data_IF_107023581961
#
_entry.id   IF_107023581961
#
_cell.length_a   1.000
_cell.length_b   1.000
_cell.length_c   1.000
_cell.angle_alpha   90.00
_cell.angle_beta   90.00
_cell.angle_gamma   90.00
#
_symmetry.space_group_name_H-M   'P 1'
#
loop_
_entity.id
_entity.type
_entity.pdbx_description
1 polymer ?
#
# COMPACT_ATOMS: atom_id res chain seq x y z
N UNK A 1 -31.89 -2.33 5.63
CA UNK A 1 -31.65 -1.58 4.98
C UNK A 1 -30.38 -0.67 4.73
N UNK A 2 -29.75 -0.03 5.36
CA UNK A 2 -28.72 0.87 5.36
C UNK A 2 -27.49 0.02 4.47
N UNK A 3 -27.00 -1.43 5.59
CA UNK A 3 -26.59 -2.39 4.95
C UNK A 3 -26.52 -3.36 3.42
N UNK A 4 -27.60 -3.36 3.57
CA UNK A 4 -27.70 -3.77 1.81
C UNK A 4 -27.69 -2.70 0.68
N UNK A 5 -27.61 -1.61 0.87
CA UNK A 5 -27.40 -0.38 0.08
C UNK A 5 -25.65 -0.47 0.01
N UNK A 6 -24.69 -0.18 0.91
CA UNK A 6 -23.70 -0.45 1.27
C UNK A 6 -23.01 -1.95 0.69
N UNK A 7 -23.32 -3.00 0.54
CA UNK A 7 -23.33 -4.01 -0.08
C UNK A 7 -23.21 -3.40 -1.41
N UNK A 8 -24.35 -3.13 -1.97
CA UNK A 8 -25.19 -2.83 -3.76
C UNK A 8 -23.95 -1.75 -4.14
N UNK A 9 -23.26 -1.07 -3.43
CA UNK A 9 -22.23 0.11 -3.07
C UNK A 9 -20.63 -0.42 -3.82
N UNK A 10 -20.70 -1.58 -3.10
CA UNK A 10 -19.29 -2.30 -3.08
C UNK A 10 -19.16 -3.08 -4.45
N UNK A 11 -20.21 -3.83 -4.29
CA UNK A 11 -20.66 -4.79 -5.52
C UNK A 11 -20.92 -3.83 -6.86
N UNK A 12 -21.10 -2.65 -7.32
CA UNK A 12 -21.36 -1.81 -8.30
C UNK A 12 -19.80 -1.18 -8.30
N UNK A 13 -18.67 -1.03 -6.94
CA UNK A 13 -16.82 -0.79 -7.26
C UNK A 13 -16.88 -1.66 -8.04
N UNK A 14 -16.66 -3.39 -7.55
CA UNK A 14 -16.18 -4.16 -7.76
C UNK A 14 -16.08 -4.57 -9.23
N UNK A 15 -17.52 -4.55 -9.90
CA UNK A 15 -17.91 -5.06 -11.25
C UNK A 15 -17.26 -3.77 -11.73
N UNK A 16 -17.46 -2.52 -11.56
CA UNK A 16 -16.79 -1.72 -12.48
C UNK A 16 -15.08 -1.86 -12.70
N UNK A 17 -14.22 -2.07 -11.42
CA UNK A 17 -12.91 -2.37 -12.00
C UNK A 17 -12.60 -3.74 -12.14
N UNK A 18 -13.84 -4.80 -12.14
CA UNK A 18 -13.81 -6.02 -13.30
C UNK A 18 -13.56 -5.46 -14.69
N UNK A 19 -14.50 -4.62 -14.99
CA UNK A 19 -14.69 -4.17 -16.25
C UNK A 19 -13.78 -3.29 -16.89
N UNK A 20 -12.87 -2.46 -16.19
CA UNK A 20 -11.77 -1.64 -16.32
C UNK A 20 -10.52 -2.84 -16.68
N UNK A 21 -10.60 -4.08 -15.69
CA UNK A 21 -9.58 -4.79 -15.85
C UNK A 21 -9.52 -5.69 -16.93
N UNK A 22 -11.12 -5.82 -17.32
CA UNK A 22 -10.84 -6.60 -18.73
C UNK A 22 -10.79 -6.10 -19.70
N UNK A 23 -11.48 -4.74 -19.97
CA UNK A 23 -10.70 -3.90 -20.90
C UNK A 23 -9.74 -4.28 -21.12
N UNK A 24 -8.98 -3.75 -19.75
CA UNK A 24 -6.97 -3.96 -20.30
C UNK A 24 -6.10 -4.74 -21.06
N UNK A 25 -6.98 -6.16 -20.10
CA UNK A 25 -6.42 -7.53 -20.78
C UNK A 25 -6.98 -7.65 -21.81
N UNK A 26 -8.39 -7.47 -22.52
CA UNK A 26 -8.82 -7.44 -23.98
C UNK A 26 -7.50 -6.70 -24.69
N UNK A 27 -7.11 -5.08 -24.74
CA UNK A 27 -6.41 -3.75 -25.18
C UNK A 27 -5.24 -4.79 -25.48
N UNK A 28 -4.54 -5.65 -24.14
CA UNK A 28 -3.42 -6.34 -24.05
C UNK A 28 -3.16 -7.26 -25.08
N UNK A 29 -4.18 -8.28 -25.15
CA UNK A 29 -4.12 -9.46 -25.82
C UNK A 29 -4.47 -9.21 -27.30
N UNK A 30 -5.23 -8.11 -27.61
CA UNK A 30 -5.00 -7.31 -29.12
C UNK A 30 -4.07 -7.12 -29.41
N UNK A 31 -2.95 -6.02 -28.52
CA UNK A 31 -1.93 -5.61 -29.04
C UNK A 31 -0.79 -6.76 -29.17
N UNK A 32 -1.05 -8.00 -28.36
CA UNK A 32 0.01 -9.10 -28.49
C UNK A 32 -0.41 -9.66 -29.54
N UNK A 33 -1.78 -9.41 -30.32
CA UNK A 33 -1.75 -10.54 -31.71
C UNK A 33 -1.34 -9.76 -32.28
N UNK A 34 -1.75 -8.28 -32.25
CA UNK A 34 -1.19 -7.92 -33.42
C UNK A 34 0.25 -7.50 -33.58
N UNK A 35 1.07 -7.67 -32.69
CA UNK A 35 3.10 -8.11 -32.57
C UNK A 35 2.93 -9.37 -33.75
N UNK A 36 2.19 -10.55 -32.87
CA UNK A 36 2.83 -11.52 -33.62
C UNK A 36 2.02 -12.05 -35.05
N UNK A 37 1.43 -10.85 -35.47
CA UNK A 37 0.50 -10.99 -36.75
C UNK A 37 1.24 -9.81 -37.36
N UNK A 38 2.75 -9.74 -37.10
CA UNK A 38 4.15 -8.91 -38.11
C UNK A 38 3.14 -7.46 -38.09
N UNK A 39 1.85 -6.43 -37.21
CA UNK A 39 2.18 -5.16 -37.78
C UNK A 39 3.00 -4.70 -36.31
N UNK A 40 2.74 -3.28 -37.35
CA UNK A 40 3.47 -2.51 -35.81
C UNK A 40 2.03 -1.93 -35.41
N UNK A 41 2.20 -1.63 -34.23
CA UNK A 41 1.36 -0.88 -32.99
C UNK A 41 1.23 0.56 -33.55
N UNK A 42 -0.22 1.37 -33.78
CA UNK A 42 -0.29 2.58 -33.61
C UNK A 42 0.26 3.28 -32.48
N UNK A 43 1.02 4.50 -32.63
CA UNK A 43 1.79 5.20 -31.40
C UNK A 43 0.45 5.73 -30.63
N UNK A 44 -0.92 5.88 -30.61
CA UNK A 44 -1.75 5.95 -29.67
C UNK A 44 -2.23 4.81 -28.59
N UNK A 45 -1.86 3.25 -29.56
CA UNK A 45 -2.35 2.04 -28.69
C UNK A 45 -1.18 2.10 -27.38
N UNK A 46 0.20 2.26 -27.90
CA UNK A 46 1.62 1.77 -27.66
C UNK A 46 1.21 3.09 -26.14
N UNK A 47 0.59 4.68 -26.82
CA UNK A 47 0.50 5.91 -25.29
C UNK A 47 -0.27 5.51 -24.22
N UNK A 48 -1.29 4.26 -24.59
CA UNK A 48 -2.31 4.11 -23.83
C UNK A 48 -1.93 2.79 -22.83
N UNK A 49 -1.29 2.10 -23.32
CA UNK A 49 -0.44 0.97 -22.21
C UNK A 49 0.66 1.40 -21.85
N UNK A 50 1.62 2.24 -22.03
CA UNK A 50 2.33 3.32 -21.63
C UNK A 50 1.86 3.56 -20.75
N UNK A 51 0.99 4.85 -20.44
CA UNK A 51 -0.18 5.79 -19.74
C UNK A 51 -0.43 4.60 -18.58
N UNK A 52 -1.23 3.37 -18.78
CA UNK A 52 -1.59 2.57 -17.44
C UNK A 52 -0.77 1.88 -16.37
N UNK A 53 1.05 1.46 -17.48
CA UNK A 53 1.97 0.88 -17.11
C UNK A 53 2.67 2.16 -16.01
N UNK A 54 2.75 3.28 -16.35
CA UNK A 54 2.82 5.10 -15.99
C UNK A 54 2.05 4.86 -14.52
N UNK A 55 0.90 4.60 -14.32
CA UNK A 55 0.09 4.69 -13.47
C UNK A 55 0.62 3.74 -12.66
N UNK A 56 0.86 2.60 -12.62
CA UNK A 56 1.37 1.30 -11.78
C UNK A 56 3.09 1.82 -11.29
N UNK A 57 3.56 2.39 -12.68
CA UNK A 57 5.08 2.71 -12.47
C UNK A 57 5.03 4.23 -11.19
N UNK A 58 4.08 5.20 -11.13
CA UNK A 58 3.98 6.27 -10.64
C UNK A 58 3.71 6.01 -8.82
N UNK A 59 2.91 5.19 -8.70
CA UNK A 59 2.85 5.12 -7.12
C UNK A 59 4.52 4.11 -7.00
N UNK A 60 4.99 3.35 -7.56
CA UNK A 60 6.02 3.14 -7.38
C UNK A 60 7.05 4.07 -7.46
N UNK A 61 7.30 5.06 -8.39
CA UNK A 61 8.71 5.81 -8.26
C UNK A 61 8.37 7.00 -7.00
N UNK A 62 6.84 7.09 -6.96
CA UNK A 62 6.72 7.93 -5.30
C UNK A 62 7.20 7.46 -4.50
N UNK A 63 7.01 5.87 -4.00
CA UNK A 63 7.42 5.38 -2.86
C UNK A 63 8.61 5.35 -3.12
N UNK A 64 9.68 4.90 -3.97
CA UNK A 64 11.38 4.78 -4.38
C UNK A 64 11.48 6.53 -4.13
N UNK A 65 10.52 7.29 -4.41
CA UNK A 65 11.44 8.76 -3.79
C UNK A 65 11.00 9.17 -2.54
N UNK A 66 9.90 8.86 -1.96
CA UNK A 66 9.90 9.11 -0.33
C UNK A 66 10.98 7.87 0.55
N UNK A 67 10.99 6.73 -0.22
CA UNK A 67 11.86 5.66 0.66
C UNK A 67 13.01 5.65 0.58
N UNK A 68 13.35 7.18 -0.64
CA UNK A 68 15.17 6.94 -1.03
C UNK A 68 15.61 8.02 -0.28
N UNK A 69 14.86 9.07 0.77
CA UNK A 69 15.04 9.95 1.70
C UNK A 69 15.77 9.59 2.82
N UNK A 70 14.89 8.13 3.30
CA UNK A 70 15.10 7.66 4.36
C UNK A 70 16.12 6.61 4.62
N UNK A 71 16.20 5.82 3.28
CA UNK A 71 16.44 4.50 2.99
C UNK A 71 18.33 4.88 3.22
N UNK A 72 19.28 4.48 4.16
CA UNK A 72 20.45 4.12 3.62
C UNK A 72 21.10 3.24 3.29
N UNK A 73 22.36 2.63 2.76
CA UNK A 73 23.10 1.97 1.77
C UNK A 73 22.89 1.04 2.61
N UNK A 74 23.09 0.19 3.30
CA UNK A 74 22.55 -0.86 4.24
C UNK A 74 21.39 -1.30 4.32
N UNK A 75 20.08 -0.50 4.61
CA UNK A 75 18.86 -0.95 4.35
C UNK A 75 18.27 -0.82 2.89
N UNK A 76 19.04 -0.41 2.04
CA UNK A 76 18.39 -0.41 0.86
C UNK A 76 19.22 -1.61 0.42
N UNK A 77 20.88 -2.30 0.80
CA UNK A 77 20.89 -3.51 0.39
C UNK A 77 20.40 -4.83 1.33
N UNK A 78 19.89 -4.57 2.70
CA UNK A 78 19.28 -5.05 3.13
C UNK A 78 17.88 -5.57 2.41
N UNK A 79 16.93 -4.88 2.03
CA UNK A 79 15.72 -4.37 1.56
C UNK A 79 15.83 -5.71 -0.03
N UNK A 80 17.19 -5.61 -0.79
CA UNK A 80 17.23 -6.09 -1.42
C UNK A 80 17.64 -7.70 -1.86
N UNK A 81 18.21 -7.90 -0.75
CA UNK A 81 18.31 -9.40 -0.39
C UNK A 81 17.64 -10.09 0.30
N UNK A 82 16.33 -9.66 1.09
CA UNK A 82 14.99 -9.65 1.67
C UNK A 82 14.75 -10.87 0.73
N UNK A 83 13.96 -11.82 0.98
CA UNK A 83 12.95 -13.00 0.27
C UNK A 83 11.87 -12.15 0.20
N UNK A 84 10.96 -12.28 -1.19
CA UNK A 84 9.68 -11.74 -1.10
C UNK A 84 9.27 -12.64 -0.93
N UNK A 85 8.04 -12.78 -0.06
CA UNK A 85 7.46 -14.00 0.58
C UNK A 85 6.46 -14.82 -0.36
N UNK A 86 6.57 -16.15 -0.62
CA UNK A 86 5.60 -17.13 -1.51
C UNK A 86 4.30 -16.84 -1.25
N UNK A 87 3.42 -16.64 -2.77
CA UNK A 87 2.14 -16.12 -2.77
C UNK A 87 1.35 -14.92 -1.86
N UNK A 88 2.53 -13.93 -1.50
CA UNK A 88 2.16 -12.78 -1.01
C UNK A 88 1.33 -11.70 -1.76
N UNK A 89 -0.36 -11.59 -1.66
CA UNK A 89 -0.66 -10.38 -2.38
C UNK A 89 -0.82 -9.30 -1.50
N UNK A 90 -0.15 -8.31 -2.41
CA UNK A 90 0.35 -6.77 -2.47
C UNK A 90 -1.18 -5.77 -2.12
N UNK A 91 -2.44 -6.41 -2.82
CA UNK A 91 -3.49 -5.99 -2.96
C UNK A 91 -4.13 -6.34 -1.73
N UNK A 92 -4.07 -7.22 -1.31
CA UNK A 92 -4.74 -7.92 0.29
C UNK A 92 -4.31 -7.18 0.97
N UNK A 93 -2.77 -7.45 1.44
CA UNK A 93 -2.22 -6.43 2.55
C UNK A 93 -2.00 -4.92 2.49
N UNK A 94 -2.12 -4.37 1.21
CA UNK A 94 -2.65 -2.90 1.14
C UNK A 94 -4.05 -2.72 1.80
N UNK A 95 -5.08 -3.55 1.26
CA UNK A 95 -6.23 -3.62 1.70
C UNK A 95 -6.61 -3.55 3.32
N UNK A 96 -5.78 -4.40 3.74
CA UNK A 96 -5.75 -5.31 5.29
C UNK A 96 -4.91 -3.69 5.81
N UNK A 97 -3.90 -3.17 5.93
CA UNK A 97 -3.60 -1.55 6.42
C UNK A 97 -4.51 -0.61 6.03
N UNK A 98 -5.21 -0.38 5.08
CA UNK A 98 -6.42 0.49 5.02
C UNK A 98 -7.32 0.42 6.31
N UNK A 99 -8.23 -0.71 6.16
CA UNK A 99 -9.23 -1.34 7.54
C UNK A 99 -8.70 -0.95 8.27
N UNK A 100 -7.26 -1.34 9.03
CA UNK A 100 -6.86 -1.23 9.96
C UNK A 100 -6.26 0.16 10.28
N UNK A 101 -6.32 1.00 9.87
CA UNK A 101 -5.77 2.45 9.65
C UNK A 101 -7.29 3.12 9.88
N UNK A 102 -8.22 2.84 9.21
CA UNK A 102 -9.79 3.20 8.98
C UNK A 102 -10.27 3.13 10.51
N UNK A 103 -10.06 1.96 10.73
CA UNK A 103 -10.58 1.58 12.69
C UNK A 103 -9.66 2.42 13.50
N UNK A 104 -8.73 2.26 13.52
CA UNK A 104 -7.70 3.19 14.36
C UNK A 104 -8.17 4.74 14.25
N UNK A 105 -8.09 5.38 13.19
CA UNK A 105 -8.92 6.49 13.33
C UNK A 105 -9.74 7.07 13.81
N UNK A 106 -11.04 5.63 13.32
CA UNK A 106 -11.92 6.01 13.97
C UNK A 106 -12.43 5.76 15.51
N UNK A 107 -11.64 5.15 16.47
CA UNK A 107 -11.24 5.21 17.71
C UNK A 107 -10.81 6.45 18.24
N UNK A 108 -10.15 7.69 17.48
CA UNK A 108 -9.41 9.02 17.78
C UNK A 108 -10.40 9.75 18.22
N UNK A 109 -10.23 10.74 19.49
CA UNK A 109 -9.05 10.36 20.55
C UNK A 109 -9.58 8.96 21.75
N UNK A 110 -8.39 7.92 21.61
CA UNK A 110 -8.35 6.95 22.60
C UNK A 110 -7.03 7.17 23.33
N UNK A 111 -7.02 6.94 24.47
CA UNK A 111 -6.11 7.11 25.41
C UNK A 111 -5.42 5.62 25.17
N UNK A 112 -4.21 6.24 24.42
CA UNK A 112 -2.76 5.31 24.11
C UNK A 112 -2.68 3.44 25.36
N UNK A 113 -2.76 3.92 26.74
CA UNK A 113 -3.13 3.17 27.76
C UNK A 113 -3.77 2.12 28.05
N UNK A 114 -4.86 2.29 27.56
CA UNK A 114 -6.27 1.79 27.79
C UNK A 114 -6.00 -0.24 26.98
N UNK A 115 -6.91 -0.88 27.70
CA UNK A 115 -7.05 -2.11 26.90
C UNK A 115 -7.29 -2.39 25.43
N UNK A 116 -8.05 -1.37 25.21
CA UNK A 116 -8.97 -1.10 23.54
C UNK A 116 -7.52 -0.74 22.88
N UNK A 117 -7.04 0.02 23.28
CA UNK A 117 -5.30 0.84 22.32
C UNK A 117 -4.51 -0.16 22.03
N UNK A 118 -4.08 -0.72 23.50
CA UNK A 118 -3.19 -1.90 23.30
C UNK A 118 -3.88 -3.31 22.38
N UNK A 119 -5.42 -3.22 22.15
CA UNK A 119 -6.07 -4.43 21.59
C UNK A 119 -5.43 -3.76 19.92
N UNK A 120 -5.79 -2.51 19.33
CA UNK A 120 -5.56 -2.41 18.13
C UNK A 120 -4.07 -2.16 17.97
N UNK A 121 -3.15 -1.62 18.62
CA UNK A 121 -1.83 -2.24 19.00
C UNK A 121 -1.41 -3.78 18.45
N UNK A 122 -2.16 -4.47 19.02
CA UNK A 122 -1.94 -5.86 18.77
C UNK A 122 -1.91 -6.31 17.17
N UNK A 123 -3.32 -5.89 17.02
CA UNK A 123 -3.66 -6.01 15.14
C UNK A 123 -2.43 -5.59 14.64
N UNK A 124 -2.12 -4.29 14.56
CA UNK A 124 -0.97 -3.84 14.32
C UNK A 124 0.53 -4.49 14.28
N UNK A 125 0.60 -4.87 15.09
CA UNK A 125 1.91 -6.14 15.13
C UNK A 125 1.14 -6.84 14.48
N UNK A 126 0.41 -7.24 14.63
CA UNK A 126 0.14 -8.93 13.73
C UNK A 126 0.08 -8.43 12.21
N UNK A 127 -0.69 -7.40 11.76
CA UNK A 127 0.12 -6.94 10.43
C UNK A 127 1.76 -7.06 9.99
N UNK A 128 2.03 -6.41 11.05
CA UNK A 128 3.74 -5.99 10.73
C UNK A 128 4.07 -7.26 10.64
N UNK A 129 4.23 -8.44 11.59
CA UNK A 129 4.98 -9.69 11.48
C UNK A 129 5.52 -10.11 11.00
N UNK A 130 4.88 -10.32 9.74
CA UNK A 130 5.98 -10.83 8.14
C UNK A 130 6.87 -10.07 7.96
N UNK A 131 7.00 -8.70 7.97
CA UNK A 131 8.20 -7.66 7.79
C UNK A 131 9.23 -7.61 8.99
N UNK A 132 8.56 -7.44 9.90
CA UNK A 132 9.68 -7.76 11.00
C UNK A 132 10.04 -9.11 11.31
N UNK A 133 9.50 -10.00 10.64
CA UNK A 133 10.41 -11.08 10.66
C UNK A 133 11.74 -11.41 9.93
N UNK A 134 12.00 -10.24 8.84
CA UNK A 134 12.88 -10.08 7.82
C UNK A 134 13.43 -8.77 7.94
N UNK A 135 12.96 -7.73 8.80
CA UNK A 135 13.80 -6.52 8.88
C UNK A 135 14.83 -6.56 9.78
N UNK A 136 15.77 -6.07 9.02
CA UNK A 136 17.07 -5.73 10.36
C UNK A 136 16.64 -4.73 10.90
N UNK A 137 17.53 -4.19 11.90
CA UNK A 137 17.17 -2.87 12.76
C UNK A 137 17.86 -1.74 11.42
N UNK A 138 18.64 -1.54 10.72
CA UNK A 138 18.59 -0.65 9.37
C UNK A 138 17.32 -0.23 9.05
N UNK A 139 16.71 -1.60 8.50
CA UNK A 139 15.29 -1.49 7.91
C UNK A 139 14.38 -0.96 9.06
N UNK A 140 14.30 -1.49 9.84
CA UNK A 140 13.22 -1.18 11.31
C UNK A 140 13.60 0.63 11.11
N UNK A 141 14.26 1.02 11.63
CA UNK A 141 14.88 2.44 11.45
C UNK A 141 14.33 3.65 10.08
N UNK A 142 15.07 3.19 9.24
CA UNK A 142 14.90 3.52 8.23
C UNK A 142 12.87 3.70 7.78
N UNK A 143 12.27 2.46 7.72
CA UNK A 143 10.73 2.75 7.75
C UNK A 143 10.01 3.95 8.67
N UNK A 144 10.87 3.90 9.82
CA UNK A 144 10.15 4.27 11.53
C UNK A 144 9.91 5.58 11.28
N UNK A 145 11.67 6.27 10.57
CA UNK A 145 12.13 7.49 9.97
C UNK A 145 10.95 8.15 9.10
N UNK A 146 10.68 7.14 7.86
CA UNK A 146 9.76 7.22 6.39
C UNK A 146 8.36 7.84 7.32
N UNK A 147 7.95 6.97 7.88
CA UNK A 147 6.40 7.11 8.19
C UNK A 147 6.09 7.95 9.88
N UNK A 148 7.46 8.44 10.43
CA UNK A 148 7.21 9.62 11.16
C UNK A 148 7.21 11.08 10.35
N UNK A 149 7.66 10.76 9.43
CA UNK A 149 8.16 11.97 8.56
C UNK A 149 6.86 12.49 7.73
N UNK A 150 5.88 11.77 7.65
CA UNK A 150 4.46 11.68 6.31
C UNK A 150 3.66 13.26 6.04
N UNK A 151 4.08 14.63 7.42
CA UNK A 151 3.50 15.47 6.77
C UNK A 151 4.02 15.99 6.08
N UNK A 152 5.84 15.51 5.86
CA UNK A 152 6.55 16.27 4.79
C UNK A 152 6.24 15.13 3.37
N UNK A 153 5.64 14.55 3.24
CA UNK A 153 5.52 13.71 2.04
C UNK A 153 5.23 14.41 0.27
N UNK A 154 4.64 15.39 0.68
CA UNK A 154 3.42 16.44 -0.20
C UNK A 154 2.22 15.78 -0.38
N UNK A 155 1.26 16.79 -1.07
CA UNK A 155 0.16 16.18 -1.71
C UNK A 155 -0.11 15.46 -2.35
N UNK A 156 0.60 14.85 -3.08
CA UNK A 156 0.65 13.31 -3.90
C UNK A 156 1.18 12.53 -3.31
N UNK A 157 1.45 12.08 -2.26
CA UNK A 157 2.17 11.19 -1.60
C UNK A 157 0.90 10.20 -1.75
N UNK A 158 1.68 8.88 -2.27
CA UNK A 158 0.94 7.51 -1.83
C UNK A 158 0.01 7.03 -0.63
N UNK A 159 -0.58 6.31 -0.56
CA UNK A 159 -0.96 6.25 1.18
C UNK A 159 -0.47 4.83 1.65
N UNK A 160 0.08 4.29 2.71
CA UNK A 160 -0.07 3.58 3.25
C UNK A 160 -1.26 2.81 3.93
N UNK A 161 -2.39 3.49 3.72
CA UNK A 161 -3.42 2.97 4.09
C UNK A 161 -3.68 3.35 6.00
N UNK A 162 -2.77 4.37 6.32
CA UNK A 162 -3.07 5.07 7.58
C UNK A 162 -2.35 6.41 7.31
N UNK A 163 -3.15 7.44 8.09
CA UNK A 163 -2.33 8.47 8.80
C UNK A 163 -1.47 8.88 9.59
N UNK A 164 -1.08 10.22 9.29
CA UNK A 164 0.19 10.69 10.71
C UNK A 164 -0.53 10.35 11.69
N UNK A 165 -1.73 11.07 12.52
CA UNK A 165 -2.32 10.81 13.38
C UNK A 165 -2.58 9.15 14.35
N UNK A 166 -2.51 9.02 12.88
CA UNK A 166 -3.05 7.12 13.71
C UNK A 166 -1.55 6.55 13.61
N UNK A 167 -0.48 6.87 12.79
CA UNK A 167 0.63 6.53 13.55
C UNK A 167 1.30 7.05 14.60
N UNK A 168 1.22 8.14 15.23
CA UNK A 168 1.49 8.67 15.97
C UNK A 168 0.92 8.38 17.26
N UNK A 169 -0.52 7.32 17.56
CA UNK A 169 -1.63 6.80 18.48
C UNK A 169 -0.84 5.76 18.22
N UNK A 170 -0.07 4.97 17.31
CA UNK A 170 0.69 3.57 17.17
C UNK A 170 1.76 4.03 18.19
N UNK A 171 2.61 4.91 17.85
CA UNK A 171 3.81 5.05 18.37
C UNK A 171 3.64 5.52 20.30
N UNK A 172 2.61 6.22 20.51
CA UNK A 172 2.08 6.23 21.52
C UNK A 172 1.53 4.64 22.27
N UNK A 173 1.19 4.29 22.06
CA UNK A 173 0.20 2.94 22.60
C UNK A 173 1.56 2.01 22.44
N UNK A 174 2.59 1.88 21.46
CA UNK A 174 3.90 1.29 22.52
C UNK A 174 4.47 1.33 23.22
N UNK A 175 4.75 2.61 23.24
CA UNK A 175 5.42 3.34 24.17
C UNK A 175 4.95 3.32 25.85
N UNK A 176 3.34 3.26 25.80
CA UNK A 176 2.81 2.43 27.23
C UNK A 176 2.70 1.24 27.71
N UNK A 177 2.76 0.71 26.64
CA UNK A 177 3.39 -1.11 27.08
C UNK A 177 4.24 -1.06 27.49
N UNK A 178 4.40 -1.36 28.89
CA UNK A 178 5.28 -1.26 29.68
C UNK A 178 5.60 -3.20 30.24
#
# INVERSE_FOLDING_TARGET
>A
PALARVLATQLAALEAQQAELRTAADMLRGALSRIDDGERLDAATLCSLIDHGRQIMTEKTQWDGIAGRYMGEEAKADFAAAPYPEGFDQADYSAKWAALGAKIKAALPLDPATGEAQALLAEWQALLAPFTAIATPAMMQGVTKMYSDMPNWGDNAPSPGFDHEVWQFVQAARAAKS
#
